data_IF_382042285636
#
_entry.id   IF_382042285636
#
_cell.length_a   1.000
_cell.length_b   1.000
_cell.length_c   1.000
_cell.angle_alpha   90.00
_cell.angle_beta   90.00
_cell.angle_gamma   90.00
#
_symmetry.space_group_name_H-M   'P 1'
#
loop_
_entity.id
_entity.type
_entity.pdbx_description
1 polymer ?
#
# COMPACT_ATOMS: atom_id res chain seq x y z
N UNK A 1 -27.34 -17.00 -18.39
CA UNK A 1 -26.61 -15.43 -17.63
C UNK A 1 -27.48 -15.59 -16.73
N UNK A 2 -27.37 -14.99 -15.40
CA UNK A 2 -27.91 -14.47 -14.37
C UNK A 2 -27.82 -12.87 -14.38
N UNK A 3 -28.41 -11.84 -14.97
CA UNK A 3 -28.25 -10.54 -14.75
C UNK A 3 -28.15 -10.33 -13.30
N UNK A 4 -27.09 -10.02 -12.41
CA UNK A 4 -26.86 -9.33 -11.19
C UNK A 4 -26.72 -8.02 -11.72
N UNK A 5 -27.70 -7.08 -11.14
CA UNK A 5 -28.05 -5.99 -11.11
C UNK A 5 -27.74 -5.53 -9.26
N UNK A 6 -26.47 -5.31 -9.70
CA UNK A 6 -25.55 -4.65 -8.35
C UNK A 6 -26.33 -3.24 -8.46
N UNK A 7 -26.64 -2.45 -7.52
CA UNK A 7 -27.88 -1.55 -7.76
C UNK A 7 -27.07 0.23 -7.68
N UNK A 8 -27.27 0.79 -8.91
CA UNK A 8 -27.46 2.19 -8.65
C UNK A 8 -27.73 3.03 -7.52
N UNK A 9 -26.89 3.88 -6.95
CA UNK A 9 -27.09 4.85 -6.14
C UNK A 9 -26.34 5.92 -6.05
N UNK A 10 -27.43 6.74 -7.20
CA UNK A 10 -26.87 8.45 -7.29
C UNK A 10 -27.98 9.53 -6.58
N UNK A 11 -28.78 8.70 -5.41
CA UNK A 11 -29.07 9.79 -4.31
C UNK A 11 -28.91 9.73 -3.34
N UNK A 12 -28.90 11.30 -2.97
CA UNK A 12 -27.48 12.44 -1.70
C UNK A 12 -28.35 11.15 0.26
N UNK A 13 -28.35 10.00 0.06
CA UNK A 13 -28.73 9.47 1.13
C UNK A 13 -28.65 7.96 1.25
N UNK A 14 -28.57 7.45 -0.14
CA UNK A 14 -29.17 5.61 -0.06
C UNK A 14 -28.06 5.34 0.46
N UNK A 15 -28.28 3.79 0.82
CA UNK A 15 -27.99 2.57 1.53
C UNK A 15 -27.13 1.92 0.77
N UNK A 16 -25.87 2.54 0.18
CA UNK A 16 -24.74 1.70 -0.62
C UNK A 16 -24.39 0.10 0.29
N UNK A 17 -24.99 -0.48 -0.18
CA UNK A 17 -24.85 -2.05 -0.19
C UNK A 17 -23.21 -2.59 -0.68
N UNK A 18 -22.99 -3.37 -0.03
CA UNK A 18 -21.31 -4.31 -0.32
C UNK A 18 -21.34 -4.80 -1.19
N UNK A 19 -20.71 -4.84 -2.62
CA UNK A 19 -20.49 -6.10 -3.32
C UNK A 19 -20.06 -7.45 -2.88
N UNK A 20 -20.18 -8.50 -3.29
CA UNK A 20 -19.59 -10.14 -3.17
C UNK A 20 -18.18 -9.94 -2.84
N UNK A 21 -17.45 -9.77 -2.07
CA UNK A 21 -15.86 -9.85 -2.10
C UNK A 21 -15.30 -10.96 -3.02
N UNK A 22 -16.16 -11.79 -3.60
CA UNK A 22 -15.85 -13.13 -4.55
C UNK A 22 -15.98 -12.24 -5.81
N UNK A 23 -17.21 -11.12 -6.44
CA UNK A 23 -17.36 -11.01 -7.81
C UNK A 23 -16.46 -9.20 -8.11
N UNK A 24 -15.34 -9.20 -7.94
CA UNK A 24 -14.50 -8.03 -8.08
C UNK A 24 -13.89 -8.87 -9.99
N UNK A 25 -14.78 -8.65 -10.99
CA UNK A 25 -14.13 -9.04 -12.37
C UNK A 25 -13.98 -8.03 -12.97
N UNK A 26 -12.72 -8.03 -13.34
CA UNK A 26 -12.28 -6.85 -14.94
C UNK A 26 -13.83 -5.95 -15.84
N UNK A 27 -14.50 -7.30 -15.94
CA UNK A 27 -15.83 -6.67 -16.41
C UNK A 27 -16.86 -6.23 -15.54
N UNK A 28 -16.92 -6.62 -14.25
CA UNK A 28 -17.24 -5.23 -13.47
C UNK A 28 -16.83 -4.20 -13.32
N UNK A 29 -15.20 -4.03 -13.70
CA UNK A 29 -14.15 -2.71 -13.82
C UNK A 29 -14.31 -2.21 -14.55
N UNK A 30 -14.87 -2.53 -15.94
CA UNK A 30 -14.90 -2.15 -17.04
C UNK A 30 -16.34 -1.61 -16.96
N UNK A 31 -17.44 -2.04 -16.32
CA UNK A 31 -18.97 -1.93 -16.53
C UNK A 31 -18.79 -0.64 -15.51
N UNK A 32 -18.10 -0.30 -14.79
CA UNK A 32 -17.85 0.33 -13.29
C UNK A 32 -17.20 1.76 -14.28
N UNK A 33 -16.17 1.67 -14.78
CA UNK A 33 -15.50 2.77 -15.92
C UNK A 33 -16.56 3.08 -16.87
N UNK A 34 -17.47 2.49 -17.72
CA UNK A 34 -18.40 3.06 -18.53
C UNK A 34 -19.38 3.79 -17.79
N UNK A 35 -19.91 3.27 -17.05
CA UNK A 35 -20.96 3.57 -16.20
C UNK A 35 -20.91 5.06 -15.08
N UNK A 36 -19.51 5.06 -14.84
CA UNK A 36 -18.95 6.49 -13.75
C UNK A 36 -19.55 5.82 -12.41
N UNK A 37 -19.96 4.68 -12.59
CA UNK A 37 -20.61 4.25 -11.14
C UNK A 37 -19.94 4.66 -9.97
N UNK A 38 -20.29 4.81 -8.62
CA UNK A 38 -19.46 4.33 -7.46
C UNK A 38 -19.83 3.12 -7.05
N UNK A 39 -18.87 2.02 -6.45
CA UNK A 39 -19.31 0.66 -5.84
C UNK A 39 -18.57 0.79 -4.25
N UNK A 40 -18.79 0.18 -3.68
CA UNK A 40 -18.64 -0.48 -2.41
C UNK A 40 -18.14 -1.82 -2.31
N UNK A 41 -16.70 -1.64 -1.59
CA UNK A 41 -16.21 -2.85 -2.00
C UNK A 41 -15.97 -3.49 -0.98
N UNK A 42 -14.95 -3.33 -0.41
CA UNK A 42 -14.82 -4.42 0.86
C UNK A 42 -14.91 -3.12 2.37
N UNK A 43 -14.60 -3.99 3.36
CA UNK A 43 -14.64 -2.66 5.06
C UNK A 43 -12.92 -2.86 5.06
N UNK A 44 -12.90 -1.62 5.63
CA UNK A 44 -11.34 -1.38 6.29
C UNK A 44 -10.77 -1.80 7.57
N UNK A 45 -10.58 -2.95 7.87
CA UNK A 45 -10.65 -3.66 8.67
C UNK A 45 -9.48 -3.51 10.07
N UNK A 46 -7.89 -2.23 9.61
CA UNK A 46 -6.99 -1.92 10.82
C UNK A 46 -7.99 -0.69 11.35
N UNK A 47 -8.21 -1.08 12.63
CA UNK A 47 -9.19 -0.15 13.07
C UNK A 47 -7.95 0.74 14.05
N UNK A 48 -6.86 0.34 14.15
CA UNK A 48 -5.84 0.98 14.50
C UNK A 48 -5.33 2.19 13.69
N UNK A 49 -5.31 1.78 12.69
CA UNK A 49 -4.74 3.34 11.55
C UNK A 49 -6.33 3.92 11.02
N UNK A 50 -6.92 3.03 11.59
CA UNK A 50 -8.84 4.21 11.19
C UNK A 50 -9.01 5.05 12.08
N UNK A 51 -8.95 4.71 13.43
CA UNK A 51 -8.94 5.73 14.74
C UNK A 51 -7.74 7.06 15.05
N UNK A 52 -6.60 6.74 14.20
CA UNK A 52 -5.58 7.48 13.97
C UNK A 52 -6.12 8.31 12.66
N UNK A 53 -6.66 8.12 11.41
CA UNK A 53 -7.06 9.34 10.81
C UNK A 53 -8.83 9.65 10.49
N UNK A 54 -9.08 9.40 11.78
CA UNK A 54 -10.36 10.37 12.35
C UNK A 54 -11.57 9.59 11.56
N UNK A 55 -11.20 7.83 11.49
CA UNK A 55 -12.78 7.09 10.87
C UNK A 55 -13.62 7.16 11.99
N UNK A 56 -14.31 6.53 12.20
CA UNK A 56 -15.50 6.17 13.08
C UNK A 56 -15.53 4.57 13.57
N UNK A 57 -14.67 3.93 14.68
CA UNK A 57 -14.61 2.53 14.81
C UNK A 57 -16.23 1.96 15.17
N UNK A 58 -16.85 2.73 15.32
CA UNK A 58 -18.26 2.12 15.69
C UNK A 58 -18.94 1.50 14.58
N UNK A 59 -18.84 1.80 13.18
CA UNK A 59 -19.36 1.74 11.92
C UNK A 59 -18.36 0.77 10.57
N UNK A 60 -18.60 0.34 9.46
CA UNK A 60 -18.63 -0.01 8.84
C UNK A 60 -17.73 1.22 8.13
N UNK A 61 -16.37 0.81 8.08
CA UNK A 61 -15.67 1.83 7.04
C UNK A 61 -15.72 1.17 5.88
N UNK A 62 -16.04 2.18 4.72
CA UNK A 62 -16.51 1.55 3.25
C UNK A 62 -15.44 2.12 2.74
N UNK A 63 -14.52 0.68 1.82
CA UNK A 63 -13.42 1.01 0.77
C UNK A 63 -14.41 0.98 -0.36
N UNK A 64 -14.25 2.23 -1.08
CA UNK A 64 -15.19 2.52 -2.49
C UNK A 64 -14.43 2.67 -3.35
N UNK A 65 -15.12 2.63 -4.79
CA UNK A 65 -14.20 3.06 -5.89
C UNK A 65 -15.16 3.65 -7.09
N UNK A 66 -14.58 4.09 -7.90
CA UNK A 66 -15.49 4.87 -8.48
C UNK A 66 -15.07 4.66 -10.19
N UNK A 67 -15.49 4.63 -11.45
CA UNK A 67 -15.25 4.62 -12.86
C UNK A 67 -14.00 5.69 -12.95
N UNK A 68 -14.26 6.55 -12.76
CA UNK A 68 -13.62 8.30 -13.11
C UNK A 68 -11.53 7.59 -12.67
N UNK A 69 -11.85 6.63 -11.54
CA UNK A 69 -10.95 6.47 -10.31
C UNK A 69 -9.98 5.27 -11.27
N UNK A 70 -10.83 4.58 -11.54
CA UNK A 70 -10.18 3.20 -12.43
C UNK A 70 -9.87 3.91 -13.41
N UNK A 71 -10.31 4.38 -14.27
CA UNK A 71 -9.86 4.93 -15.66
C UNK A 71 -8.69 5.99 -15.62
N UNK A 72 -8.30 6.62 -14.29
CA UNK A 72 -7.40 7.54 -14.37
C UNK A 72 -6.02 6.90 -13.82
N UNK A 73 -6.54 5.73 -13.19
CA UNK A 73 -5.21 4.86 -12.72
C UNK A 73 -4.76 4.06 -14.20
N UNK A 74 -5.47 3.86 -15.03
CA UNK A 74 -4.95 2.57 -16.31
C UNK A 74 -4.35 3.72 -16.89
N UNK A 75 -5.22 5.12 -17.15
CA UNK A 75 -4.68 6.34 -18.01
C UNK A 75 -3.25 6.87 -17.57
N UNK A 76 -2.89 6.25 -16.39
CA UNK A 76 -1.56 7.08 -15.59
C UNK A 76 -0.13 6.31 -15.34
N UNK A 77 -0.75 5.07 -14.96
CA UNK A 77 0.08 3.60 -14.89
C UNK A 77 -0.26 2.67 -15.52
N UNK A 78 -1.30 2.37 -16.44
CA UNK A 78 -1.60 1.06 -17.36
C UNK A 78 -0.23 1.25 -18.18
N UNK A 79 -0.32 -0.35 -19.27
CA UNK A 79 0.76 -0.53 -20.57
C UNK A 79 0.85 0.61 -21.03
N UNK A 80 -0.27 1.25 -21.45
CA UNK A 80 0.10 2.43 -22.61
C UNK A 80 0.22 3.65 -21.84
N UNK A 81 0.42 3.97 -20.55
CA UNK A 81 0.63 5.03 -20.29
C UNK A 81 2.38 5.72 -20.81
N UNK A 82 2.61 7.03 -20.48
CA UNK A 82 3.61 7.81 -20.94
C UNK A 82 5.07 7.48 -19.88
N UNK A 83 4.48 7.07 -18.23
CA UNK A 83 4.70 6.70 -17.17
C UNK A 83 5.62 5.26 -17.82
N UNK A 84 4.49 4.29 -17.91
CA UNK A 84 5.29 2.56 -18.34
C UNK A 84 6.49 2.65 -19.93
N UNK A 85 5.85 3.65 -21.05
CA UNK A 85 6.57 3.52 -22.46
C UNK A 85 7.61 4.34 -21.88
N UNK A 86 7.89 5.54 -21.17
CA UNK A 86 9.19 6.00 -21.19
C UNK A 86 10.13 5.92 -20.27
N UNK A 87 9.71 5.86 -19.00
CA UNK A 87 10.18 5.66 -17.72
C UNK A 87 10.32 4.56 -17.22
N UNK A 88 9.88 3.59 -17.88
CA UNK A 88 9.93 2.18 -17.58
C UNK A 88 9.18 1.93 -16.50
N UNK A 89 8.09 2.24 -15.89
CA UNK A 89 7.53 1.96 -14.86
C UNK A 89 6.69 0.82 -14.90
N UNK A 90 6.48 -0.09 -13.75
CA UNK A 90 5.78 -1.51 -13.78
C UNK A 90 4.14 -1.23 -13.85
N UNK A 91 3.28 -1.60 -15.02
CA UNK A 91 1.91 -0.96 -15.73
C UNK A 91 0.82 -1.76 -14.65
N UNK A 92 0.64 -0.87 -14.32
CA UNK A 92 -1.17 -1.52 -13.87
C UNK A 92 -1.91 -1.92 -14.63
N UNK A 93 -2.87 -2.95 -14.15
CA UNK A 93 -3.71 -3.67 -14.58
C UNK A 93 -5.16 -3.59 -14.01
N UNK A 94 -6.39 -3.93 -14.43
CA UNK A 94 -7.31 -3.90 -14.31
C UNK A 94 -7.28 -5.22 -13.01
N UNK A 95 -7.02 -6.39 -13.71
CA UNK A 95 -6.37 -7.27 -12.25
C UNK A 95 -5.75 -6.80 -10.99
N UNK A 96 -4.55 -6.29 -10.89
CA UNK A 96 -4.31 -5.56 -10.36
C UNK A 96 -5.06 -4.79 -9.10
N UNK A 97 -5.97 -4.27 -9.91
CA UNK A 97 -6.95 -3.11 -9.11
C UNK A 97 -8.38 -3.85 -8.43
N UNK A 98 -8.62 -5.28 -9.07
CA UNK A 98 -9.58 -5.60 -8.47
C UNK A 98 -9.41 -6.08 -7.29
N UNK A 99 -7.79 -6.49 -6.53
CA UNK A 99 -7.50 -6.60 -5.38
C UNK A 99 -6.89 -5.56 -4.28
N UNK A 100 -7.05 -4.52 -4.74
CA UNK A 100 -6.55 -3.18 -3.82
C UNK A 100 -7.13 -2.79 -2.45
N UNK A 101 -8.34 -3.54 -1.88
CA UNK A 101 -8.74 -3.57 -0.73
C UNK A 101 -8.11 -4.55 0.10
N UNK A 102 -7.26 -5.83 -0.06
CA UNK A 102 -6.21 -6.43 0.40
C UNK A 102 -5.33 -6.11 0.44
N UNK A 103 -4.46 -5.12 -0.10
CA UNK A 103 -3.27 -4.65 -0.30
C UNK A 103 -3.84 -3.30 0.61
N UNK A 104 -4.68 -2.63 1.16
CA UNK A 104 -5.26 -1.29 1.53
C UNK A 104 -5.52 -2.29 3.18
N UNK A 105 -5.67 -3.35 3.47
CA UNK A 105 -5.82 -4.47 4.93
C UNK A 105 -4.84 -3.88 5.30
N UNK A 106 -4.08 -4.96 4.36
CA UNK A 106 -2.47 -6.24 4.84
C UNK A 106 -1.28 -5.19 4.44
N UNK A 107 -1.63 -3.79 4.32
CA UNK A 107 -0.35 -3.01 4.13
C UNK A 107 0.84 -3.04 5.52
N UNK A 108 2.03 -3.00 4.46
CA UNK A 108 3.20 -3.29 5.86
C UNK A 108 3.52 -2.21 5.94
N UNK A 109 3.22 -0.78 5.21
CA UNK A 109 3.21 0.77 6.11
C UNK A 109 2.32 1.18 5.43
N UNK A 110 1.53 2.33 6.69
CA UNK A 110 0.69 3.32 5.87
C UNK A 110 1.32 4.90 5.66
N UNK A 111 1.06 5.56 4.93
CA UNK A 111 1.60 6.96 4.73
C UNK A 111 0.38 7.87 5.17
N UNK A 112 0.35 8.93 5.55
CA UNK A 112 -0.93 9.21 5.94
C UNK A 112 -0.78 10.93 5.69
N UNK A 113 -0.80 11.80 4.34
CA UNK A 113 -0.69 12.94 4.10
C UNK A 113 -1.65 13.61 4.66
N UNK A 114 -2.02 15.15 4.92
CA UNK A 114 -3.38 16.02 4.93
C UNK A 114 -3.34 16.78 3.17
N UNK A 115 -4.67 17.09 2.44
CA UNK A 115 -4.22 17.87 1.60
C UNK A 115 -5.72 18.51 1.67
N UNK A 116 -6.26 19.85 1.49
CA UNK A 116 -7.14 20.79 1.95
C UNK A 116 -7.90 20.29 2.75
N UNK A 117 -7.39 19.72 4.05
CA UNK A 117 -8.17 19.05 5.50
C UNK A 117 -8.33 17.83 5.19
N UNK A 118 -8.23 16.97 4.24
CA UNK A 118 -8.77 15.93 4.13
C UNK A 118 -7.56 14.91 3.89
N UNK A 119 -7.55 13.74 4.61
CA UNK A 119 -6.69 12.59 5.00
C UNK A 119 -6.63 11.60 3.97
N UNK A 120 -5.39 12.16 3.50
CA UNK A 120 -4.29 10.76 2.04
C UNK A 120 -4.13 9.64 3.24
N UNK A 121 -4.82 8.16 2.69
CA UNK A 121 -4.01 7.17 3.07
C UNK A 121 -3.03 6.32 2.06
N UNK A 122 -2.21 6.40 2.03
CA UNK A 122 -1.33 5.73 1.09
C UNK A 122 -0.72 4.29 1.59
N UNK A 123 -1.36 2.81 1.83
CA UNK A 123 -1.51 1.91 1.86
C UNK A 123 -0.19 0.76 0.90
N UNK A 124 0.58 0.82 1.46
CA UNK A 124 1.77 0.10 1.06
C UNK A 124 2.41 -1.30 1.35
N UNK A 125 2.79 -1.99 0.12
CA UNK A 125 2.83 -3.45 0.18
C UNK A 125 4.27 -3.81 -0.16
N UNK A 126 5.58 -4.48 0.54
CA UNK A 126 6.92 -4.88 -0.51
C UNK A 126 6.54 -6.53 -1.06
N UNK A 127 6.60 -6.80 -1.99
CA UNK A 127 6.63 -7.81 -2.84
C UNK A 127 7.82 -8.26 -3.78
N UNK A 128 8.56 -8.95 -3.52
CA UNK A 128 9.70 -9.60 -4.31
C UNK A 128 10.46 -8.73 -4.83
N UNK A 129 11.13 -7.67 -4.52
CA UNK A 129 11.77 -6.77 -4.72
C UNK A 129 10.90 -5.65 -5.67
N UNK A 130 9.77 -5.48 -5.49
CA UNK A 130 8.61 -4.87 -6.21
C UNK A 130 7.97 -4.04 -4.85
N UNK A 131 7.34 -3.26 -4.63
CA UNK A 131 6.45 -2.45 -4.08
C UNK A 131 5.10 -1.75 -4.80
N UNK A 132 4.27 -2.23 -3.89
CA UNK A 132 2.52 -1.71 -4.55
C UNK A 132 2.22 -0.65 -3.56
N UNK A 133 1.79 0.44 -3.93
CA UNK A 133 0.90 1.23 -3.63
C UNK A 133 -0.68 2.06 -3.55
N UNK A 134 -1.48 1.31 -2.69
CA UNK A 134 -3.00 2.52 -3.01
C UNK A 134 -3.07 3.53 -2.31
N UNK A 135 -3.22 4.95 -3.17
CA UNK A 135 -4.09 6.12 -2.61
C UNK A 135 -5.30 5.67 -2.22
N UNK A 136 -5.93 6.13 -1.03
CA UNK A 136 -7.40 5.95 -0.31
C UNK A 136 -7.57 7.49 -0.54
N UNK A 137 -8.78 8.07 -0.18
CA UNK A 137 -8.86 9.64 0.19
C UNK A 137 -10.43 9.10 1.47
N UNK A 138 -9.65 10.07 2.71
CA UNK A 138 -11.01 9.55 3.47
C UNK A 138 -12.34 10.85 3.29
N UNK A 139 -12.95 9.94 3.41
CA UNK A 139 -14.66 10.83 3.20
C UNK A 139 -15.19 11.10 4.22
N UNK A 140 -16.16 11.97 4.71
CA UNK A 140 -17.28 12.30 5.50
C UNK A 140 -18.16 10.68 4.93
N UNK A 141 -18.81 10.49 6.30
CA UNK A 141 -19.59 8.81 6.66
C UNK A 141 -18.71 8.01 6.09
N UNK A 142 -17.88 7.56 6.70
CA UNK A 142 -17.32 6.57 7.12
C UNK A 142 -16.05 5.83 6.20
N UNK A 143 -15.93 6.53 5.11
CA UNK A 143 -15.13 6.18 3.26
C UNK A 143 -13.74 6.30 3.40
N UNK A 144 -13.82 5.60 2.65
CA UNK A 144 -11.99 5.57 2.55
C UNK A 144 -12.67 5.02 0.37
N UNK A 145 -12.38 6.14 -0.03
CA UNK A 145 -12.38 6.32 -1.45
C UNK A 145 -11.15 6.26 -2.25
N UNK A 146 -10.89 5.24 -3.27
CA UNK A 146 -10.06 4.95 -4.13
C UNK A 146 -9.72 6.34 -4.28
N UNK A 147 -8.63 6.08 -4.68
CA UNK A 147 -8.08 7.53 -5.64
C UNK A 147 -6.98 7.35 -6.89
N UNK A 148 -6.19 6.47 -6.19
CA UNK A 148 -4.79 5.61 -7.13
C UNK A 148 -4.18 4.28 -6.61
N UNK A 149 -3.75 3.71 -7.74
CA UNK A 149 -3.01 2.49 -7.46
C UNK A 149 -1.74 2.36 -8.32
N UNK A 150 -0.79 2.16 -8.00
CA UNK A 150 0.52 1.70 -8.96
C UNK A 150 1.56 0.62 -7.98
N UNK A 151 2.69 0.55 -9.05
CA UNK A 151 3.49 -0.46 -8.28
C UNK A 151 4.99 -0.20 -9.00
N UNK A 152 6.11 -0.33 -8.65
CA UNK A 152 7.32 -0.32 -9.01
C UNK A 152 8.16 -0.96 -8.66
N UNK A 153 9.74 -1.37 -9.18
CA UNK A 153 10.69 -1.92 -8.62
C UNK A 153 11.34 -1.27 -7.96
N UNK A 154 11.94 -1.95 -6.57
CA UNK A 154 12.85 -1.10 -5.44
C UNK A 154 12.31 -1.49 -4.02
N UNK A 155 12.75 -0.87 -2.71
CA UNK A 155 12.33 -1.22 -1.95
C UNK A 155 10.97 0.37 -1.27
N UNK A 156 9.65 -0.54 -0.94
CA UNK A 156 8.78 0.43 -0.19
C UNK A 156 9.30 2.10 0.60
N UNK A 157 10.40 1.32 1.35
CA UNK A 157 10.71 2.74 2.31
C UNK A 157 12.04 3.57 1.35
N UNK A 158 12.25 3.73 0.22
CA UNK A 158 13.00 4.07 -0.27
C UNK A 158 11.68 5.10 -1.12
N UNK A 159 10.47 4.69 -1.53
CA UNK A 159 9.78 5.51 -1.92
C UNK A 159 9.80 6.70 -0.98
N UNK A 160 9.75 8.38 -1.63
CA UNK A 160 9.52 8.98 -1.28
C UNK A 160 8.10 9.46 -0.17
N UNK A 161 7.10 9.07 -0.47
CA UNK A 161 5.79 8.92 -0.26
C UNK A 161 5.36 8.53 0.95
N UNK A 162 6.65 7.05 1.71
CA UNK A 162 6.93 6.67 2.82
C UNK A 162 8.24 6.67 3.39
N UNK A 163 8.74 8.53 3.23
CA UNK A 163 9.85 8.76 3.95
C UNK A 163 9.07 9.83 5.10
N UNK A 164 9.26 9.65 6.39
CA UNK A 164 8.48 10.35 7.39
C UNK A 164 9.39 11.84 6.95
N UNK A 165 8.20 13.37 7.21
CA UNK A 165 9.00 14.59 7.04
C UNK A 165 7.21 15.34 7.66
N UNK A 166 7.46 16.40 8.00
CA UNK A 166 6.42 17.81 8.52
C UNK A 166 5.16 17.17 8.26
N UNK A 167 5.03 16.82 6.72
CA UNK A 167 3.52 16.88 5.72
C UNK A 167 3.21 15.52 5.91
N UNK A 168 4.14 14.20 6.13
CA UNK A 168 4.12 12.89 5.68
C UNK A 168 4.08 12.26 6.69
N UNK A 169 2.69 11.94 7.75
CA UNK A 169 3.57 10.60 8.71
C UNK A 169 3.32 9.19 8.29
N UNK A 170 4.30 8.30 8.74
CA UNK A 170 4.65 6.91 8.20
C UNK A 170 4.00 6.16 9.20
N UNK A 171 3.37 5.03 9.41
CA UNK A 171 3.30 4.41 9.91
C UNK A 171 3.32 3.23 10.37
N UNK A 172 3.39 1.91 10.59
CA UNK A 172 3.81 0.52 11.27
C UNK A 172 1.83 0.15 10.96
N UNK A 173 1.56 -1.39 10.92
CA UNK A 173 0.23 -1.51 10.96
C UNK A 173 -0.44 -1.07 12.49
N UNK A 174 0.18 -1.68 13.75
CA UNK A 174 0.16 -1.46 14.59
C UNK A 174 0.12 0.40 15.11
N UNK A 175 -0.22 0.92 13.91
CA UNK A 175 -0.04 2.41 14.29
C UNK A 175 1.15 3.02 15.07
N UNK A 176 2.27 2.86 15.06
CA UNK A 176 3.25 3.39 15.73
C UNK A 176 3.60 4.17 14.08
N UNK A 177 4.87 5.19 14.71
CA UNK A 177 5.58 5.56 13.56
C UNK A 177 6.89 5.32 13.21
N UNK A 178 6.34 4.78 12.22
CA UNK A 178 8.16 4.20 11.23
C UNK A 178 8.90 5.14 10.87
N UNK A 179 10.47 4.87 11.85
CA UNK A 179 11.70 5.32 11.48
C UNK A 179 12.43 4.33 10.46
N UNK A 180 13.02 4.94 9.70
CA UNK A 180 13.78 4.27 8.85
C UNK A 180 15.16 4.10 9.51
N UNK A 181 15.66 2.84 9.29
CA UNK A 181 16.69 2.72 9.80
C UNK A 181 17.92 2.99 9.24
N UNK A 182 18.67 4.42 9.42
CA UNK A 182 19.89 5.03 8.94
C UNK A 182 20.97 4.49 9.77
N UNK A 183 21.74 3.54 8.79
CA UNK A 183 22.87 3.01 9.10
C UNK A 183 23.88 3.90 8.44
N UNK A 184 23.77 5.16 9.68
CA UNK A 184 25.02 5.99 9.66
C UNK A 184 26.20 5.25 9.94
N UNK A 185 26.97 5.06 9.29
CA UNK A 185 28.28 4.57 9.42
C UNK A 185 29.66 5.84 9.78
N UNK A 186 29.24 6.32 11.13
CA UNK A 186 30.02 7.57 11.27
C UNK A 186 31.27 6.31 11.95
N UNK A 187 31.78 6.96 11.03
CA UNK A 187 33.42 6.49 11.51
C UNK A 187 33.93 7.74 12.62
N UNK A 188 33.45 7.43 13.82
CA UNK A 188 34.05 8.92 14.73
C UNK A 188 35.53 8.64 15.07
N UNK A 189 36.33 8.92 14.61
CA UNK A 189 37.76 9.40 14.36
C UNK A 189 37.76 10.36 15.91
N UNK A 190 38.04 10.17 16.90
CA UNK A 190 38.06 11.17 17.88
C UNK A 190 39.48 10.54 18.77
N UNK A 191 40.30 11.54 17.86
CA UNK A 191 41.61 12.10 18.22
C UNK A 191 41.69 12.51 19.88
N UNK A 192 41.67 11.70 20.97
CA UNK A 192 42.15 11.92 22.31
C UNK A 192 42.98 11.22 22.99
N UNK A 193 43.55 11.67 23.47
CA UNK A 193 45.23 10.40 23.95
C UNK A 193 44.61 9.86 25.93
N UNK A 194 44.34 9.18 26.34
CA UNK A 194 44.48 8.91 27.77
C UNK A 194 44.50 7.48 27.65
N UNK A 195 45.78 6.88 28.55
CA UNK A 195 45.79 5.46 29.14
C UNK A 195 44.43 4.22 29.28
N UNK A 196 44.57 3.10 29.15
CA UNK A 196 45.21 2.12 29.88
C UNK A 196 44.46 2.46 30.98
N UNK A 197 43.35 0.94 31.64
CA UNK A 197 43.20 -0.12 31.46
C UNK A 197 41.61 -0.44 31.64
N UNK A 198 40.87 -1.96 31.55
CA UNK A 198 41.74 -3.37 31.38
C UNK A 198 40.03 -3.73 30.61
N UNK A 199 40.15 -5.32 30.30
CA UNK A 199 39.60 -6.32 29.57
C UNK A 199 38.56 -7.98 30.36
N UNK A 200 37.63 -7.50 30.77
CA UNK A 200 37.09 -9.02 31.11
C UNK A 200 35.78 -9.41 30.63
N UNK A 201 35.56 -9.86 29.54
CA UNK A 201 34.68 -11.18 29.11
C UNK A 201 33.22 -11.18 29.02
N UNK A 202 32.54 -11.34 27.58
CA UNK A 202 32.14 -12.56 27.07
C UNK A 202 30.41 -11.78 27.47
N UNK A 203 28.93 -12.36 26.27
CA UNK A 203 29.03 -13.36 25.94
C UNK A 203 28.42 -13.33 24.77
N UNK A 204 28.56 -13.50 23.43
CA UNK A 204 27.90 -13.74 21.74
C UNK A 204 27.41 -15.02 21.92
N UNK A 205 25.85 -15.61 21.73
CA UNK A 205 25.07 -16.61 21.42
C UNK A 205 23.87 -16.04 20.86
N UNK A 206 23.65 -16.13 19.28
CA UNK A 206 22.40 -16.33 18.79
C UNK A 206 22.48 -17.00 17.14
N UNK A 207 22.12 -17.65 17.31
CA UNK A 207 22.04 -18.74 16.15
C UNK A 207 20.65 -19.60 16.05
N UNK A 208 20.59 -20.10 14.39
CA UNK A 208 19.46 -20.77 14.20
C UNK A 208 18.19 -20.09 13.71
N UNK A 209 17.60 -19.52 12.62
CA UNK A 209 17.15 -20.77 11.70
C UNK A 209 17.99 -20.79 10.25
N UNK A 210 18.70 -21.51 9.65
CA UNK A 210 18.60 -21.71 8.20
C UNK A 210 18.53 -23.03 7.62
N UNK A 211 18.02 -23.41 6.13
CA UNK A 211 17.84 -25.02 5.71
C UNK A 211 16.22 -24.88 5.54
N UNK A 212 16.57 -25.11 3.72
CA UNK A 212 15.93 -26.24 3.03
C UNK A 212 15.99 -25.76 1.25
N UNK A 213 16.61 -26.78 0.53
CA UNK A 213 17.53 -26.51 -0.37
C UNK A 213 17.84 -26.15 -1.55
N UNK A 214 18.98 -25.42 -1.87
CA UNK A 214 19.46 -25.45 -3.72
C UNK A 214 19.52 -26.09 -4.18
N UNK A 215 19.08 -25.90 -5.73
CA UNK A 215 19.12 -26.87 -6.49
C UNK A 215 20.46 -26.35 -7.58
N UNK A 216 21.36 -27.60 -7.60
CA UNK A 216 22.75 -27.11 -8.27
C UNK A 216 22.61 -27.56 -9.64
N UNK A 217 22.94 -26.59 -10.83
CA UNK A 217 23.17 -26.91 -11.71
C UNK A 217 24.33 -27.42 -12.59
N UNK A 218 23.71 -28.80 -12.82
CA UNK A 218 25.45 -29.65 -13.45
C UNK A 218 25.81 -28.68 -14.86
N UNK A 219 26.82 -28.04 -15.09
CA UNK A 219 27.46 -27.95 -16.52
C UNK A 219 28.06 -29.33 -16.84
N UNK A 220 27.07 -29.44 -18.51
CA UNK A 220 28.23 -30.26 -19.12
C UNK A 220 29.39 -29.86 -19.58
N UNK A 221 30.79 -30.67 -19.28
CA UNK A 221 31.95 -30.01 -20.90
C UNK A 221 31.57 -31.49 -21.70
N UNK A 222 32.24 -31.48 -22.35
CA UNK A 222 32.74 -32.41 -23.70
C UNK A 222 33.83 -32.96 -23.32
#
# INVERSE_FOLDING_TARGET
>A
MQDIDICYNEARGSKMQKISKTIITDELLQRTILTNEKIYVDDFTNLTIAKLIGLDITKPIKQTLRGDKIAHTIKRHGKDSNLVIHNKKTPTTLQDIAHYTDIVNNAHLYSVKKVNDTNHLLSGIQVNGYYVVVESVRKSMNELKFKSFYKEKGKLTENKDFIPNDEVRVLTPNGRSYAPRINLSVELDSSSRASVDNTTTKTTKSQVYDTLPNVRHKRKHR
#
